data_IF_419610882940
#
_entry.id   IF_419610882940
#
_cell.length_a   1.000
_cell.length_b   1.000
_cell.length_c   1.000
_cell.angle_alpha   90.00
_cell.angle_beta   90.00
_cell.angle_gamma   90.00
#
_symmetry.space_group_name_H-M   'P 1'
#
loop_
_entity.id
_entity.type
_entity.pdbx_description
1 polymer ?
#
# COMPACT_ATOMS: atom_id res chain seq x y z
N UNK A 1 -2.54 9.79 50.56
CA UNK A 1 -1.62 10.08 49.76
C UNK A 1 -2.28 9.60 47.93
N UNK A 2 -3.56 9.71 47.47
CA UNK A 2 -3.74 9.48 46.24
C UNK A 2 -2.70 9.59 44.96
N UNK A 3 -1.61 8.88 44.74
CA UNK A 3 -1.33 8.77 43.67
C UNK A 3 -2.16 8.72 42.80
N UNK A 4 -2.60 9.61 42.00
CA UNK A 4 -3.35 10.26 40.66
C UNK A 4 -2.17 10.02 39.31
N UNK A 5 -2.48 8.88 39.00
CA UNK A 5 -2.09 8.50 37.49
C UNK A 5 -1.43 9.33 36.72
N UNK A 6 -0.83 10.21 36.03
CA UNK A 6 -0.52 10.94 35.30
C UNK A 6 -1.69 10.97 34.22
N UNK A 7 -2.81 10.20 33.90
CA UNK A 7 -3.36 9.73 33.17
C UNK A 7 -4.73 10.03 33.44
N UNK A 8 -5.31 10.59 34.53
CA UNK A 8 -6.40 10.89 35.65
C UNK A 8 -6.18 12.00 35.64
N UNK A 9 -4.96 13.40 35.73
CA UNK A 9 -5.01 14.74 35.85
C UNK A 9 -5.29 15.09 34.29
N UNK A 10 -5.11 14.68 33.42
CA UNK A 10 -5.49 15.03 32.21
C UNK A 10 -7.09 14.80 31.48
N UNK A 11 -8.02 14.36 32.84
CA UNK A 11 -9.51 13.45 32.40
C UNK A 11 -10.64 14.32 32.31
N UNK A 12 -10.37 16.00 31.61
CA UNK A 12 -11.73 17.15 31.88
C UNK A 12 -12.04 16.92 30.16
N UNK A 13 -11.14 16.65 29.35
CA UNK A 13 -11.19 16.90 28.11
C UNK A 13 -11.62 15.68 27.00
N UNK A 14 -12.85 15.35 26.69
CA UNK A 14 -13.34 14.62 25.99
C UNK A 14 -12.81 14.51 24.31
N UNK A 15 -12.40 13.24 23.98
CA UNK A 15 -11.36 13.11 23.29
C UNK A 15 -12.35 13.43 21.95
N UNK A 16 -12.63 14.04 20.73
CA UNK A 16 -13.11 13.92 19.31
C UNK A 16 -13.41 12.68 18.63
N UNK A 17 -12.16 11.83 18.71
CA UNK A 17 -11.32 11.07 18.54
C UNK A 17 -10.50 9.76 18.65
N UNK A 18 -10.51 8.45 18.83
CA UNK A 18 -9.21 8.02 19.40
C UNK A 18 -8.67 7.08 18.37
N UNK A 19 -7.72 6.48 18.44
CA UNK A 19 -7.13 4.72 17.58
C UNK A 19 -5.81 4.49 18.21
N UNK A 20 -5.22 3.50 17.79
CA UNK A 20 -4.22 2.97 18.63
C UNK A 20 -3.12 4.00 18.86
N UNK A 21 -2.77 4.94 18.18
CA UNK A 21 -1.70 6.05 18.34
C UNK A 21 -1.78 7.52 18.69
N UNK A 22 -3.21 7.83 18.16
CA UNK A 22 -3.43 9.16 18.00
C UNK A 22 -4.46 9.60 18.81
N UNK A 23 -5.07 10.67 19.17
CA UNK A 23 -5.72 11.61 19.85
C UNK A 23 -6.57 12.56 19.79
N UNK A 24 -7.84 13.08 18.99
CA UNK A 24 -7.90 14.06 18.67
C UNK A 24 -8.70 14.80 19.52
N UNK A 25 -8.22 16.19 20.42
CA UNK A 25 -8.90 16.69 21.29
C UNK A 25 -9.56 18.33 20.60
N UNK A 26 -10.47 18.56 20.97
CA UNK A 26 -10.67 20.21 21.03
C UNK A 26 -9.45 21.19 20.59
N UNK A 27 -8.16 20.85 20.93
CA UNK A 27 -7.23 21.71 20.70
C UNK A 27 -6.11 21.38 19.47
N UNK A 28 -6.45 20.27 19.14
CA UNK A 28 -5.14 19.60 18.11
C UNK A 28 -5.36 18.50 18.26
N UNK A 29 -4.36 17.67 17.94
CA UNK A 29 -4.14 15.94 17.54
C UNK A 29 -2.43 16.10 18.66
N UNK A 30 -2.86 14.63 19.38
CA UNK A 30 -1.70 14.28 19.77
C UNK A 30 -1.56 12.86 19.37
N UNK A 31 -0.09 12.18 20.08
CA UNK A 31 0.33 11.06 19.47
C UNK A 31 0.44 10.79 21.30
N UNK A 32 0.15 9.40 21.20
CA UNK A 32 -0.22 8.92 22.83
C UNK A 32 0.73 8.64 23.15
N UNK A 33 1.76 7.87 22.24
CA UNK A 33 3.27 7.07 23.49
C UNK A 33 3.93 8.19 23.01
N UNK A 34 3.90 9.35 22.44
CA UNK A 34 5.35 10.28 22.56
C UNK A 34 4.96 11.57 23.17
N UNK A 35 3.70 11.69 23.43
CA UNK A 35 2.66 13.10 23.70
C UNK A 35 3.00 14.28 22.95
N UNK A 36 3.80 13.78 21.67
CA UNK A 36 3.61 15.00 20.61
C UNK A 36 2.27 15.55 19.64
N UNK A 37 2.27 17.02 20.33
CA UNK A 37 1.05 17.15 19.98
C UNK A 37 1.16 17.97 18.74
N UNK A 38 0.43 18.35 17.84
CA UNK A 38 -0.09 19.42 16.61
C UNK A 38 -1.07 20.24 17.20
N UNK A 39 -0.97 21.64 17.69
CA UNK A 39 -2.34 22.55 17.67
C UNK A 39 -3.15 22.66 16.79
N UNK A 40 -3.95 22.83 16.98
CA UNK A 40 -5.61 22.99 15.82
C UNK A 40 -5.38 24.07 14.89
N UNK A 41 -4.55 25.01 15.20
CA UNK A 41 -4.31 26.21 13.69
C UNK A 41 -3.37 26.05 13.10
N UNK A 42 -2.67 24.60 13.58
CA UNK A 42 -1.48 24.55 12.43
C UNK A 42 -1.85 23.31 11.56
N UNK A 43 -2.50 22.28 12.13
CA UNK A 43 -3.23 21.51 11.60
C UNK A 43 -3.43 21.86 10.19
N UNK A 44 -4.01 22.78 9.32
CA UNK A 44 -4.40 23.65 8.22
C UNK A 44 -3.13 23.31 7.64
N UNK A 45 -1.73 23.63 8.22
CA UNK A 45 -0.77 24.43 7.18
C UNK A 45 -0.86 23.90 5.96
N UNK A 46 0.05 24.59 5.01
CA UNK A 46 0.61 24.14 3.92
C UNK A 46 2.15 24.58 3.04
N UNK A 47 2.51 23.35 2.35
CA UNK A 47 3.81 23.56 1.71
C UNK A 47 3.65 23.81 0.31
N UNK A 48 3.49 24.91 -0.58
CA UNK A 48 2.70 25.17 -1.62
C UNK A 48 1.83 24.48 -1.57
N UNK A 49 1.51 23.21 -2.67
CA UNK A 49 0.02 22.50 -2.53
C UNK A 49 -0.04 21.25 -1.56
N UNK A 50 1.00 21.26 -0.95
CA UNK A 50 0.96 19.79 0.34
C UNK A 50 1.00 20.27 1.41
N UNK A 51 0.16 19.38 1.70
CA UNK A 51 -0.09 19.35 3.58
C UNK A 51 1.21 19.36 4.07
N UNK A 52 1.99 20.57 4.97
CA UNK A 52 2.91 20.32 6.01
C UNK A 52 2.78 19.11 7.01
N UNK A 53 2.35 18.82 7.69
CA UNK A 53 2.02 18.03 8.52
C UNK A 53 2.49 16.51 8.29
N UNK A 54 1.85 16.00 7.31
CA UNK A 54 2.00 14.95 6.90
C UNK A 54 3.38 14.57 6.51
N UNK A 55 3.91 15.62 6.10
CA UNK A 55 5.20 15.72 5.52
C UNK A 55 6.74 15.53 6.11
N UNK A 56 6.17 16.68 7.43
CA UNK A 56 7.14 16.63 8.29
C UNK A 56 7.01 15.56 9.43
N UNK A 57 6.21 14.48 9.55
CA UNK A 57 5.68 13.03 10.53
C UNK A 57 5.94 12.39 9.85
N UNK A 58 6.63 11.93 8.68
CA UNK A 58 6.73 10.96 7.29
C UNK A 58 8.13 11.23 8.12
N UNK A 59 9.16 12.24 8.41
CA UNK A 59 10.67 12.02 8.61
C UNK A 59 10.79 11.34 10.04
N UNK A 60 9.34 11.29 10.96
CA UNK A 60 10.13 10.54 12.64
C UNK A 60 9.93 9.08 12.61
N UNK A 61 10.49 8.57 12.47
CA UNK A 61 10.67 7.08 12.49
C UNK A 61 9.35 6.55 13.24
N UNK A 62 8.62 7.09 14.30
CA UNK A 62 7.73 6.53 15.00
C UNK A 62 6.21 6.47 14.71
N UNK A 63 6.34 7.45 13.66
CA UNK A 63 5.31 7.84 13.14
C UNK A 63 4.76 6.86 11.75
N UNK A 64 3.38 6.18 12.18
CA UNK A 64 2.72 4.98 11.19
C UNK A 64 1.86 5.68 10.51
N UNK A 65 1.94 5.53 9.22
CA UNK A 65 1.31 6.62 8.05
C UNK A 65 -0.51 5.65 8.00
N UNK A 66 -0.39 4.60 8.36
CA UNK A 66 -2.12 4.07 8.68
C UNK A 66 -3.18 5.11 9.99
N UNK A 67 -2.01 5.02 11.67
CA UNK A 67 -3.10 5.79 12.59
C UNK A 67 -3.17 6.77 12.48
N UNK A 68 -1.93 7.81 11.71
CA UNK A 68 -1.86 9.31 11.57
C UNK A 68 -2.69 9.64 10.29
N UNK A 69 -2.97 8.95 9.50
CA UNK A 69 -3.80 9.04 8.20
C UNK A 69 -5.27 9.12 9.05
N UNK A 70 -5.63 8.14 9.13
CA UNK A 70 -7.23 8.22 9.95
C UNK A 70 -7.38 9.79 11.12
N UNK A 71 -6.37 9.10 12.14
CA UNK A 71 -6.66 10.68 13.35
C UNK A 71 -6.49 11.89 12.41
N UNK A 72 -6.14 11.84 11.46
CA UNK A 72 -5.08 13.13 10.78
C UNK A 72 -7.02 13.74 9.50
N UNK A 73 -7.62 12.68 8.84
CA UNK A 73 -8.49 12.75 8.50
C UNK A 73 -9.97 13.41 9.66
N UNK A 74 -9.37 12.54 10.75
CA UNK A 74 -10.55 12.80 11.89
C UNK A 74 -10.62 14.47 11.87
N UNK A 75 -9.50 14.91 12.48
CA UNK A 75 -9.13 16.12 13.26
C UNK A 75 -9.55 17.41 12.21
N UNK A 76 -8.89 17.07 10.28
CA UNK A 76 -9.64 18.05 9.29
C UNK A 76 -11.25 18.12 9.76
N UNK A 77 -12.27 16.54 9.67
CA UNK A 77 -13.15 16.88 9.82
C UNK A 77 -14.06 17.66 11.50
N UNK A 78 -13.74 17.16 12.58
CA UNK A 78 -13.76 17.77 13.79
C UNK A 78 -13.62 19.37 13.50
N UNK A 79 -12.57 19.69 13.63
CA UNK A 79 -12.30 21.33 12.76
C UNK A 79 -12.80 22.31 12.07
N UNK A 80 -13.67 21.34 10.82
CA UNK A 80 -13.86 21.74 9.74
C UNK A 80 -13.26 22.48 8.91
N UNK A 81 -12.28 21.85 8.46
CA UNK A 81 -11.14 22.03 7.71
C UNK A 81 -11.04 21.33 6.45
N UNK A 82 -11.33 22.24 5.70
CA UNK A 82 -12.06 21.64 3.84
C UNK A 82 -10.48 21.00 3.52
N UNK A 83 -11.02 19.11 3.02
CA UNK A 83 -9.97 18.64 2.81
C UNK A 83 -10.08 18.56 1.17
N UNK A 84 -8.75 18.48 0.55
CA UNK A 84 -8.60 18.19 -1.00
C UNK A 84 -7.48 17.27 -1.68
N UNK A 85 -7.75 17.09 -2.81
CA UNK A 85 -7.27 15.95 -3.64
C UNK A 85 -5.72 16.42 -3.25
N UNK A 86 -5.16 17.19 -2.59
CA UNK A 86 -3.38 17.15 -2.55
C UNK A 86 -3.50 16.56 -1.00
N UNK A 87 -4.37 16.29 -0.34
CA UNK A 87 -4.02 15.41 1.28
C UNK A 87 -3.74 13.83 0.70
N UNK A 88 -3.90 13.23 -0.45
CA UNK A 88 -3.37 12.06 -0.28
C UNK A 88 -1.94 11.94 -1.21
N UNK A 89 -1.74 13.22 -1.97
CA UNK A 89 -0.38 13.56 -2.37
C UNK A 89 0.27 13.73 -1.31
N UNK A 90 -0.28 14.52 -0.30
CA UNK A 90 0.75 14.77 0.99
C UNK A 90 1.52 13.23 1.57
N UNK A 91 0.40 12.79 1.71
CA UNK A 91 0.59 11.50 2.60
C UNK A 91 1.86 10.09 1.77
N UNK A 92 1.42 10.71 0.29
CA UNK A 92 2.25 9.45 -0.60
C UNK A 92 3.90 10.14 -0.93
N UNK A 93 3.71 11.43 -0.78
CA UNK A 93 4.96 12.05 -0.90
C UNK A 93 5.95 12.16 0.31
N UNK A 94 5.38 12.22 1.61
CA UNK A 94 5.94 11.86 2.64
C UNK A 94 5.80 10.15 3.50
N UNK A 95 5.13 9.31 3.49
CA UNK A 95 5.51 8.30 3.75
C UNK A 95 5.86 7.15 2.57
N UNK A 96 5.77 7.77 1.51
CA UNK A 96 5.91 7.07 0.35
C UNK A 96 4.91 5.64 -0.06
N UNK A 97 5.34 4.85 -0.94
CA UNK A 97 4.34 3.64 -1.28
C UNK A 97 4.41 2.47 -0.40
N UNK A 98 5.13 2.40 0.56
CA UNK A 98 6.00 1.62 1.76
C UNK A 98 4.87 1.40 2.60
N UNK A 99 3.35 1.71 2.12
CA UNK A 99 2.28 0.78 2.64
C UNK A 99 2.44 -0.77 2.27
N UNK A 100 3.60 -1.20 3.55
CA UNK A 100 4.26 -2.51 3.29
C UNK A 100 3.29 -3.72 2.61
N UNK A 101 3.57 -4.56 2.15
CA UNK A 101 3.37 -6.00 1.37
C UNK A 101 2.44 -6.70 2.75
N UNK A 102 0.99 -6.64 2.64
CA UNK A 102 0.02 -6.69 3.24
C UNK A 102 -1.47 -5.89 3.09
N UNK A 103 -1.66 -4.94 2.69
CA UNK A 103 -2.79 -4.10 2.77
C UNK A 103 -3.08 -4.53 1.49
N UNK A 104 -3.79 -5.90 1.79
CA UNK A 104 -4.87 -5.86 0.45
C UNK A 104 -6.12 -6.37 1.13
N UNK A 105 -6.50 -5.16 1.48
CA UNK A 105 -8.08 -5.23 1.70
C UNK A 105 -8.53 -2.91 1.60
N UNK A 106 -8.07 -2.74 0.40
CA UNK A 106 -8.68 -1.13 0.28
C UNK A 106 -9.81 -1.42 0.43
N UNK A 107 -9.98 -0.65 1.12
CA UNK A 107 -11.68 0.06 1.47
C UNK A 107 -12.21 -0.36 -0.04
N UNK A 108 -13.56 -0.24 -0.34
CA UNK A 108 -14.43 -0.16 -2.11
C UNK A 108 -13.93 1.52 -2.62
N UNK A 109 -13.72 2.05 -2.07
CA UNK A 109 -13.44 3.56 -2.89
C UNK A 109 -11.96 4.17 -3.50
N UNK A 110 -11.09 3.07 -2.96
CA UNK A 110 -9.91 3.74 -3.98
C UNK A 110 -9.30 2.58 -4.61
N UNK A 111 -8.90 3.89 -5.81
CA UNK A 111 -8.59 2.71 -7.08
C UNK A 111 -7.02 2.85 -6.65
N UNK A 112 -6.37 1.47 -6.87
CA UNK A 112 -4.42 1.51 -6.96
C UNK A 112 -3.94 2.12 -8.33
N UNK A 113 -3.13 3.24 -7.93
CA UNK A 113 -2.78 4.05 -8.79
C UNK A 113 -1.98 3.19 -10.18
N UNK A 114 -1.39 1.94 -9.78
CA UNK A 114 -1.32 0.92 -11.19
C UNK A 114 -2.16 1.06 -12.17
N UNK A 115 -3.16 0.61 -11.27
CA UNK A 115 -4.58 0.90 -12.67
C UNK A 115 -5.07 1.97 -13.36
N UNK A 116 -4.88 3.27 -12.67
CA UNK A 116 -4.86 4.57 -13.49
C UNK A 116 -3.77 4.70 -14.44
N UNK A 117 -2.29 3.99 -13.99
CA UNK A 117 -1.14 4.44 -14.93
C UNK A 117 -1.20 3.49 -16.05
N UNK A 118 -2.32 2.22 -15.85
CA UNK A 118 -2.14 1.56 -17.41
C UNK A 118 -2.57 2.20 -18.18
N UNK A 119 -1.74 2.35 -19.58
CA UNK A 119 -2.65 2.22 -20.91
C UNK A 119 -2.97 1.22 -21.41
N UNK A 120 -4.49 1.29 -21.32
CA UNK A 120 -5.36 0.86 -21.77
C UNK A 120 -4.94 -0.04 -23.67
N UNK A 121 -4.07 -1.31 -23.17
CA UNK A 121 -4.40 -2.30 -24.66
C UNK A 121 -6.00 -2.90 -24.74
N UNK A 122 -6.57 -2.28 -25.49
CA UNK A 122 -7.64 -2.44 -25.91
C UNK A 122 -7.61 -4.32 -26.16
N UNK A 123 -7.50 -5.10 -25.73
CA UNK A 123 -7.72 -6.44 -25.95
C UNK A 123 -8.98 -6.80 -26.58
N UNK A 124 -9.36 -6.85 -27.72
CA UNK A 124 -10.73 -6.89 -28.45
C UNK A 124 -11.18 -8.71 -28.30
N UNK A 125 -11.75 -8.59 -27.75
CA UNK A 125 -13.08 -9.57 -27.31
C UNK A 125 -12.92 -11.21 -28.50
N UNK A 126 -12.20 -11.55 -27.59
CA UNK A 126 -11.88 -13.04 -28.14
C UNK A 126 -12.77 -13.91 -27.48
N UNK A 127 -14.00 -13.43 -28.15
CA UNK A 127 -15.69 -15.04 -28.45
C UNK A 127 -14.71 -16.19 -28.84
N UNK A 128 -14.55 -17.43 -27.94
CA UNK A 128 -15.13 -18.62 -27.81
C UNK A 128 -16.10 -19.18 -28.45
N UNK A 129 -15.34 -19.11 -30.05
CA UNK A 129 -16.32 -20.00 -30.99
C UNK A 129 -15.83 -21.26 -30.97
N UNK A 130 -17.03 -21.96 -30.36
CA UNK A 130 -16.68 -23.35 -29.75
C UNK A 130 -17.22 -23.81 -31.53
N UNK A 131 -16.18 -24.55 -32.03
CA UNK A 131 -16.19 -25.38 -33.65
C UNK A 131 -15.78 -26.78 -32.80
N UNK A 132 -17.00 -27.32 -33.36
CA UNK A 132 -17.53 -29.10 -32.91
C UNK A 132 -17.39 -29.65 -34.11
N UNK A 133 -15.93 -30.38 -34.76
CA UNK A 133 -15.86 -31.50 -35.40
C UNK A 133 -15.07 -32.35 -34.80
N UNK A 134 -15.32 -33.43 -34.06
CA UNK A 134 -15.72 -34.92 -34.61
C UNK A 134 -13.93 -35.50 -35.36
N UNK A 135 -13.78 -36.33 -34.68
CA UNK A 135 -13.12 -37.54 -35.24
C UNK A 135 -13.08 -38.80 -34.63
N UNK A 136 -13.05 -40.02 -34.50
CA UNK A 136 -13.28 -41.05 -34.20
C UNK A 136 -12.28 -41.87 -33.33
N UNK A 137 -12.40 -42.69 -32.76
CA UNK A 137 -11.42 -43.68 -32.71
C UNK A 137 -10.73 -44.54 -33.63
N UNK A 138 -9.77 -44.95 -33.98
CA UNK A 138 -9.54 -46.57 -34.29
C UNK A 138 -7.92 -46.60 -34.49
N UNK A 139 -7.81 -47.72 -33.68
CA UNK A 139 -6.44 -48.58 -33.68
C UNK A 139 -5.75 -48.87 -34.69
N UNK A 140 -4.43 -49.30 -34.80
CA UNK A 140 -4.25 -50.21 -35.97
C UNK A 140 -2.42 -49.41 -35.63
N UNK A 141 -1.38 -50.48 -35.48
CA UNK A 141 -0.55 -51.67 -35.68
C UNK A 141 0.41 -51.30 -36.93
N UNK A 142 1.82 -51.30 -36.60
CA UNK A 142 2.85 -51.55 -38.03
C UNK A 142 3.83 -50.62 -38.04
N UNK A 143 4.88 -50.09 -38.62
CA UNK A 143 6.24 -51.66 -38.18
C UNK A 143 7.06 -50.78 -39.42
N UNK A 144 8.36 -51.08 -38.74
CA UNK A 144 9.84 -50.85 -39.62
C UNK A 144 10.60 -50.00 -39.10
N UNK A 145 11.67 -50.00 -37.74
CA UNK A 145 12.97 -50.63 -38.20
C UNK A 145 13.71 -49.79 -38.77
N UNK A 146 15.16 -49.05 -37.76
CA UNK A 146 16.43 -48.99 -38.37
C UNK A 146 17.19 -48.35 -37.85
N UNK A 147 18.09 -49.06 -36.36
CA UNK A 147 19.45 -49.40 -36.27
C UNK A 147 20.42 -49.77 -36.97
N UNK A 148 21.56 -49.60 -37.18
CA UNK A 148 22.41 -49.05 -36.30
C UNK A 148 23.69 -48.37 -36.80
N UNK A 149 24.86 -47.51 -36.06
CA UNK A 149 26.14 -47.49 -36.27
C UNK A 149 26.73 -46.76 -35.18
N UNK A 150 27.44 -46.65 -34.22
CA UNK A 150 28.95 -47.12 -34.18
C UNK A 150 29.50 -46.09 -34.79
N UNK A 151 30.52 -45.46 -34.57
CA UNK A 151 31.57 -45.70 -33.56
C UNK A 151 32.99 -44.42 -33.17
N UNK A 152 33.39 -44.14 -31.37
CA UNK A 152 34.98 -43.88 -31.61
C UNK A 152 34.96 -42.25 -31.63
N UNK A 153 36.01 -41.84 -31.27
CA UNK A 153 36.63 -41.88 -29.77
C UNK A 153 37.53 -40.54 -29.83
N UNK A 154 38.08 -40.49 -28.22
CA UNK A 154 39.28 -39.89 -28.47
C UNK A 154 39.24 -38.13 -28.38
N UNK A 155 39.13 -37.53 -27.10
CA UNK A 155 40.46 -36.72 -26.54
C UNK A 155 41.14 -35.54 -27.17
N UNK A 156 41.65 -34.65 -25.95
CA UNK A 156 41.73 -33.96 -25.92
C UNK A 156 41.67 -32.37 -24.91
N UNK A 157 42.95 -32.49 -24.31
CA UNK A 157 43.02 -32.34 -22.83
C UNK A 157 43.81 -30.37 -22.87
N UNK A 158 43.98 -30.10 -22.14
CA UNK A 158 44.43 -28.89 -21.57
C UNK A 158 44.06 -27.52 -21.63
N UNK A 159 43.52 -26.17 -20.66
CA UNK A 159 44.82 -25.78 -19.59
C UNK A 159 45.86 -24.84 -20.22
N UNK A 160 45.33 -23.64 -19.39
CA UNK A 160 46.65 -22.62 -19.10
C UNK A 160 45.84 -21.51 -18.46
N UNK A 161 45.87 -21.29 -16.58
CA UNK A 161 46.64 -20.74 -16.27
C UNK A 161 46.01 -19.16 -15.75
#
# INVERSE_FOLDING_TARGET
MIELHPDDIRATVVPLFQNAEWTVLPDGLEHRASGYFIDRDVIGMRRGDLWEWPLQLAEKSWCRPLPLREAFVAALNAFAIPRDANLAASFATGFGLKAGPGSVKAADDFVILGDVLRPKRQTSNAVRKRASASEGRVSGRGGRLSAPQRAADVSGQRAAL
#
